data_IF_917239997632
#
_entry.id   IF_917239997632
#
_cell.length_a   1.000
_cell.length_b   1.000
_cell.length_c   1.000
_cell.angle_alpha   90.00
_cell.angle_beta   90.00
_cell.angle_gamma   90.00
#
_symmetry.space_group_name_H-M   'P 1'
#
loop_
_entity.id
_entity.type
_entity.pdbx_description
1 polymer ?
#
# COMPACT_ATOMS: atom_id res chain seq x y z
N UNK A 1 -8.30 17.23 -11.10
CA UNK A 1 -8.93 18.19 -9.80
C UNK A 1 -7.84 18.01 -9.00
N UNK A 2 -7.50 19.14 -8.81
CA UNK A 2 -6.62 19.37 -7.21
C UNK A 2 -7.06 19.45 -6.52
N UNK A 3 -6.79 18.51 -4.76
CA UNK A 3 -7.45 18.78 -3.70
C UNK A 3 -6.92 19.84 -3.24
N UNK A 4 -8.14 20.50 -2.23
CA UNK A 4 -7.72 21.44 -1.14
C UNK A 4 -7.78 20.38 -0.02
N UNK A 5 -7.17 21.01 0.63
CA UNK A 5 -7.50 21.28 2.38
C UNK A 5 -8.41 21.50 2.53
N UNK A 6 -9.76 19.96 3.16
CA UNK A 6 -10.97 20.11 3.22
C UNK A 6 -11.08 21.07 4.65
N UNK A 7 -12.21 22.50 4.26
CA UNK A 7 -12.18 23.47 5.94
C UNK A 7 -14.17 23.17 6.05
N UNK A 8 -13.91 23.52 7.54
CA UNK A 8 -15.53 22.87 8.08
C UNK A 8 -15.45 23.89 9.23
N UNK A 9 -16.54 24.39 9.62
CA UNK A 9 -16.67 24.86 10.89
C UNK A 9 -17.54 23.60 11.80
N UNK A 10 -18.26 22.53 11.57
CA UNK A 10 -19.15 21.65 11.69
C UNK A 10 -17.92 20.58 13.26
N UNK A 11 -18.77 20.59 13.79
CA UNK A 11 -17.69 19.53 15.17
C UNK A 11 -18.90 18.88 15.38
N UNK A 12 -18.83 17.65 16.56
CA UNK A 12 -19.45 17.30 17.77
C UNK A 12 -19.91 17.67 18.27
N UNK A 13 -21.07 17.50 18.84
CA UNK A 13 -21.69 17.50 19.89
C UNK A 13 -20.79 17.67 21.44
N UNK A 14 -20.43 18.76 22.29
CA UNK A 14 -20.07 18.66 23.44
C UNK A 14 -20.62 18.44 24.06
N UNK A 15 -20.71 17.16 25.17
CA UNK A 15 -21.26 16.50 25.93
C UNK A 15 -20.08 16.51 27.29
N UNK A 16 -20.64 15.85 28.50
CA UNK A 16 -19.95 15.22 29.91
C UNK A 16 -18.73 14.08 29.55
N UNK A 17 -17.94 14.64 30.36
CA UNK A 17 -17.09 13.46 30.49
C UNK A 17 -18.02 11.49 30.54
N UNK A 18 -18.62 11.44 31.63
CA UNK A 18 -19.22 10.61 31.35
C UNK A 18 -20.30 10.07 30.64
N UNK A 19 -21.15 10.95 29.67
CA UNK A 19 -21.73 10.53 28.63
C UNK A 19 -20.69 10.27 26.93
N UNK A 20 -19.98 10.67 27.47
CA UNK A 20 -18.60 10.30 26.40
C UNK A 20 -17.90 9.21 26.57
N UNK A 21 -17.61 9.12 27.79
CA UNK A 21 -16.77 7.55 28.06
C UNK A 21 -18.03 6.36 27.83
N UNK A 22 -19.15 6.70 28.24
CA UNK A 22 -20.26 5.91 27.91
C UNK A 22 -20.05 5.47 26.45
N UNK A 23 -20.72 6.07 25.47
CA UNK A 23 -20.85 6.40 24.38
C UNK A 23 -19.42 5.39 23.28
N UNK A 24 -18.38 5.83 23.87
CA UNK A 24 -16.91 5.59 23.41
C UNK A 24 -16.74 4.16 23.45
N UNK A 25 -17.16 3.96 25.15
CA UNK A 25 -17.23 2.84 25.61
C UNK A 25 -18.14 1.74 24.90
N UNK A 26 -19.15 2.06 24.34
CA UNK A 26 -20.44 1.14 23.69
C UNK A 26 -19.69 0.72 21.89
N UNK A 27 -19.06 1.79 21.53
CA UNK A 27 -18.29 1.45 20.41
C UNK A 27 -16.76 1.10 20.43
N UNK A 28 -16.37 0.71 21.61
CA UNK A 28 -14.78 0.11 22.00
C UNK A 28 -15.24 -1.28 21.33
N UNK A 29 -16.53 -2.10 22.31
CA UNK A 29 -17.15 -2.98 21.82
C UNK A 29 -16.41 -3.87 20.43
N UNK A 30 -17.26 -3.07 19.78
CA UNK A 30 -17.32 -3.30 18.23
C UNK A 30 -15.81 -3.33 17.82
N UNK A 31 -15.19 -2.60 18.48
CA UNK A 31 -13.56 -2.51 17.86
C UNK A 31 -12.64 -3.32 17.88
N UNK A 32 -13.05 -3.84 19.57
CA UNK A 32 -12.37 -5.25 19.43
C UNK A 32 -12.83 -6.19 19.40
N UNK A 33 -14.38 -6.66 18.74
CA UNK A 33 -14.55 -7.92 17.85
C UNK A 33 -13.96 -7.81 16.72
N UNK A 34 -13.71 -6.55 16.18
CA UNK A 34 -13.09 -6.58 14.60
C UNK A 34 -11.75 -6.84 14.95
N UNK A 35 -11.19 -6.65 15.63
CA UNK A 35 -9.58 -6.75 16.12
C UNK A 35 -9.38 -8.45 16.41
N UNK A 36 -10.19 -9.03 17.18
CA UNK A 36 -10.76 -10.29 17.38
C UNK A 36 -10.85 -11.44 15.85
N UNK A 37 -11.91 -10.75 14.86
CA UNK A 37 -12.09 -11.21 13.72
C UNK A 37 -10.99 -11.07 12.97
N UNK A 38 -10.28 -10.12 12.77
CA UNK A 38 -8.55 -9.88 12.32
C UNK A 38 -7.47 -11.19 12.32
N UNK A 39 -7.61 -11.30 14.10
CA UNK A 39 -7.02 -12.72 14.26
C UNK A 39 -7.34 -13.28 13.58
N UNK A 40 -8.51 -13.97 13.92
CA UNK A 40 -8.80 -15.27 13.05
C UNK A 40 -8.81 -15.38 11.65
N UNK A 41 -9.08 -14.04 11.35
CA UNK A 41 -8.34 -14.09 9.40
C UNK A 41 -7.00 -14.09 9.27
N UNK A 42 -6.11 -13.87 10.20
CA UNK A 42 -5.08 -14.08 10.16
C UNK A 42 -4.60 -15.86 10.47
N UNK A 43 -5.09 -15.92 11.47
CA UNK A 43 -4.97 -17.18 11.97
C UNK A 43 -5.08 -18.61 10.18
N UNK A 44 -6.72 -17.98 10.10
CA UNK A 44 -7.18 -18.74 8.12
C UNK A 44 -6.07 -18.67 7.40
N UNK A 45 -5.57 -17.34 7.26
CA UNK A 45 -4.32 -17.11 6.46
C UNK A 45 -3.24 -18.06 6.43
N UNK A 46 -2.99 -17.97 7.99
CA UNK A 46 -1.88 -19.39 8.24
C UNK A 46 -2.31 -20.99 7.67
N UNK A 47 -3.52 -21.39 7.40
CA UNK A 47 -4.46 -22.70 7.51
C UNK A 47 -4.44 -22.66 5.69
N UNK A 48 -3.59 -21.87 5.29
CA UNK A 48 -4.08 -21.61 3.65
C UNK A 48 -2.99 -22.86 2.83
N UNK A 49 -3.58 -23.64 1.51
CA UNK A 49 -2.50 -24.15 1.14
C UNK A 49 -1.60 -23.24 -0.12
N UNK A 50 -0.38 -23.77 -0.15
CA UNK A 50 0.38 -22.75 -0.98
C UNK A 50 0.55 -23.71 -2.22
N UNK A 51 0.66 -22.91 -3.51
CA UNK A 51 1.10 -23.67 -4.82
C UNK A 51 2.30 -23.41 -5.03
N UNK A 52 2.82 -24.15 -6.11
CA UNK A 52 4.57 -24.18 -6.48
C UNK A 52 4.56 -22.88 -7.62
N UNK A 53 5.64 -22.02 -7.48
CA UNK A 53 5.89 -21.00 -8.48
C UNK A 53 6.20 -21.65 -9.92
N UNK A 54 6.58 -21.95 -10.92
CA UNK A 54 7.65 -22.09 -11.93
C UNK A 54 8.82 -21.03 -11.81
N UNK A 55 9.99 -21.98 -12.31
CA UNK A 55 10.80 -20.63 -12.68
C UNK A 55 10.55 -19.70 -13.19
N UNK A 56 10.76 -18.36 -12.40
CA UNK A 56 10.60 -16.98 -12.63
C UNK A 56 11.58 -16.17 -12.42
N UNK A 57 11.81 -15.10 -13.48
CA UNK A 57 12.58 -13.91 -12.90
C UNK A 57 12.36 -12.71 -13.63
N UNK A 58 12.86 -11.77 -12.25
CA UNK A 58 12.24 -10.34 -12.53
C UNK A 58 13.88 -10.04 -12.50
N UNK A 59 13.49 -8.88 -13.47
CA UNK A 59 14.75 -8.02 -14.17
C UNK A 59 14.79 -6.51 -12.37
N UNK A 60 16.33 -6.86 -12.09
CA UNK A 60 16.68 -5.71 -11.13
C UNK A 60 18.26 -5.03 -11.55
N UNK A 61 18.80 -4.41 -10.64
CA UNK A 61 20.06 -3.74 -10.79
C UNK A 61 21.37 -4.82 -11.60
N UNK A 62 21.01 -5.36 -11.07
CA UNK A 62 21.89 -7.05 -11.40
C UNK A 62 21.48 -7.51 -12.53
N UNK A 63 20.55 -7.00 -13.46
CA UNK A 63 20.04 -7.65 -14.99
C UNK A 63 18.82 -8.85 -14.01
N UNK A 64 18.97 -9.93 -14.73
CA UNK A 64 17.46 -11.45 -14.47
C UNK A 64 17.90 -11.17 -13.32
N UNK A 65 17.42 -11.62 -12.10
CA UNK A 65 17.09 -11.97 -10.94
C UNK A 65 16.00 -13.05 -10.69
N UNK A 66 16.68 -14.38 -10.68
CA UNK A 66 15.51 -15.60 -9.78
C UNK A 66 14.77 -15.17 -9.05
N UNK A 67 13.41 -15.30 -8.93
CA UNK A 67 12.38 -15.11 -7.85
C UNK A 67 12.86 -15.31 -6.69
N UNK A 68 13.86 -16.82 -6.37
CA UNK A 68 14.18 -17.19 -4.88
C UNK A 68 15.21 -16.72 -4.13
N UNK A 69 16.27 -15.42 -5.40
CA UNK A 69 17.00 -14.54 -4.77
C UNK A 69 16.73 -13.27 -4.56
N UNK A 70 15.18 -12.56 -4.70
CA UNK A 70 14.01 -11.37 -4.53
C UNK A 70 14.44 -11.82 -2.86
N UNK A 71 14.09 -12.68 -2.15
CA UNK A 71 14.40 -12.99 -0.99
C UNK A 71 15.03 -12.42 -0.21
N UNK A 72 16.53 -11.88 -0.60
CA UNK A 72 17.84 -11.47 0.11
C UNK A 72 17.86 -12.49 1.14
N UNK A 73 18.12 -13.87 0.99
CA UNK A 73 18.26 -14.83 2.06
C UNK A 73 17.35 -15.04 2.95
N UNK A 74 16.21 -14.77 3.25
CA UNK A 74 15.26 -14.95 3.98
C UNK A 74 14.15 -15.69 3.53
N UNK A 75 13.50 -16.82 4.18
CA UNK A 75 12.70 -17.62 3.95
C UNK A 75 11.10 -16.40 3.40
N UNK A 76 10.53 -15.82 3.60
CA UNK A 76 9.39 -15.05 3.22
C UNK A 76 9.79 -14.09 2.22
N UNK A 77 8.78 -14.04 1.45
CA UNK A 77 8.01 -12.50 0.74
C UNK A 77 7.09 -11.75 1.10
N UNK A 78 7.25 -10.50 1.05
CA UNK A 78 5.79 -9.97 0.68
C UNK A 78 5.98 -8.91 -0.70
N UNK A 79 5.26 -9.66 -1.61
CA UNK A 79 5.76 -8.73 -2.73
C UNK A 79 4.03 -7.45 -3.13
N UNK A 80 4.51 -5.95 -3.47
CA UNK A 80 3.48 -5.34 -4.27
C UNK A 80 4.02 -5.38 -5.46
N UNK A 81 2.83 -5.72 -6.25
CA UNK A 81 2.68 -5.56 -7.77
C UNK A 81 2.38 -4.10 -8.13
N UNK A 82 3.43 -3.20 -8.28
CA UNK A 82 2.94 -1.81 -8.73
C UNK A 82 2.49 -1.56 -10.32
N UNK A 83 1.46 -1.15 -10.32
CA UNK A 83 0.98 -0.46 -11.72
C UNK A 83 1.80 0.55 -11.90
N UNK A 84 2.22 0.53 -13.40
CA UNK A 84 2.78 1.69 -14.28
C UNK A 84 2.59 2.16 -15.16
N UNK A 85 2.26 3.50 -16.05
CA UNK A 85 2.36 4.07 -16.76
C UNK A 85 3.33 4.36 -18.27
N UNK A 86 3.29 3.60 -18.68
CA UNK A 86 4.74 3.49 -20.14
C UNK A 86 4.19 5.43 -20.57
N UNK A 87 5.60 6.11 -20.65
CA UNK A 87 5.58 7.44 -20.99
C UNK A 87 4.66 8.63 -20.03
N UNK A 88 4.70 7.94 -19.51
CA UNK A 88 4.25 8.89 -17.65
C UNK A 88 4.99 9.57 -17.13
N UNK A 89 5.13 11.15 -16.98
CA UNK A 89 6.02 12.07 -15.63
C UNK A 89 5.99 11.12 -14.33
N UNK A 90 6.38 11.01 -13.54
CA UNK A 90 6.46 10.52 -12.22
C UNK A 90 4.71 11.38 -11.53
N UNK A 91 4.58 12.47 -11.66
CA UNK A 91 3.46 12.75 -10.91
C UNK A 91 1.93 11.97 -11.85
N UNK A 92 2.20 11.14 -12.49
CA UNK A 92 1.01 10.83 -13.46
C UNK A 92 1.04 8.72 -13.82
N UNK A 93 2.18 8.76 -12.30
CA UNK A 93 2.22 7.16 -12.31
C UNK A 93 0.67 7.17 -11.30
N UNK A 94 0.54 5.51 -11.19
CA UNK A 94 -0.33 5.11 -10.66
C UNK A 94 -0.52 5.47 -9.33
N UNK A 95 -1.16 6.48 -8.73
CA UNK A 95 -1.59 7.05 -7.47
C UNK A 95 -1.84 6.06 -6.21
N UNK A 96 -2.87 5.29 -6.87
CA UNK A 96 -3.01 3.96 -5.11
C UNK A 96 -1.63 3.10 -5.28
N UNK A 97 -0.93 2.83 -6.54
CA UNK A 97 0.50 1.75 -6.01
C UNK A 97 1.30 2.99 -5.84
N UNK A 98 1.51 3.90 -5.95
CA UNK A 98 2.61 5.47 -5.25
C UNK A 98 1.78 5.35 -3.49
N UNK A 99 1.12 5.36 -3.36
CA UNK A 99 0.30 5.78 -2.06
C UNK A 99 0.43 4.33 -1.05
N UNK A 100 -0.02 3.31 -1.65
CA UNK A 100 0.44 2.47 -1.22
C UNK A 100 1.67 2.27 -0.39
N UNK A 101 2.63 2.09 -1.48
CA UNK A 101 4.03 1.87 -1.59
C UNK A 101 5.15 2.42 -0.64
N UNK A 102 4.44 4.08 -0.74
CA UNK A 102 5.39 4.75 0.10
C UNK A 102 5.24 4.62 1.83
N UNK A 103 4.10 4.16 2.58
CA UNK A 103 4.22 3.39 3.73
C UNK A 103 5.12 2.35 4.30
N UNK A 104 6.01 2.29 3.27
CA UNK A 104 6.43 0.78 4.04
C UNK A 104 7.69 1.08 3.73
N UNK A 105 8.32 2.28 5.09
CA UNK A 105 9.34 2.65 5.03
C UNK A 105 10.22 1.99 6.58
N UNK A 106 9.86 1.01 7.39
CA UNK A 106 10.31 0.51 8.28
C UNK A 106 10.52 -1.08 8.12
N UNK A 107 11.37 -1.62 7.84
CA UNK A 107 11.13 -2.83 7.55
C UNK A 107 12.21 -4.05 8.70
N UNK A 108 12.38 -3.12 9.88
CA UNK A 108 13.46 -4.19 10.88
C UNK A 108 12.30 -5.05 11.58
N UNK A 109 11.31 -4.92 11.53
CA UNK A 109 10.30 -5.80 11.76
C UNK A 109 9.70 -6.71 10.96
N UNK A 110 9.55 -7.06 9.92
CA UNK A 110 9.54 -7.60 8.64
C UNK A 110 11.14 -8.60 8.99
N UNK A 111 12.19 -7.95 8.70
CA UNK A 111 13.10 -8.75 8.78
C UNK A 111 13.42 -9.45 9.95
N UNK A 112 13.18 -8.90 10.63
CA UNK A 112 13.79 -9.44 12.06
C UNK A 112 12.38 -10.74 12.50
N UNK A 113 11.68 -11.32 11.32
CA UNK A 113 10.99 -11.95 11.31
C UNK A 113 10.70 -12.90 10.04
N UNK A 114 12.02 -12.62 9.63
CA UNK A 114 12.71 -13.60 8.51
C UNK A 114 11.69 -13.01 7.04
N UNK A 115 10.90 -11.90 6.90
CA UNK A 115 10.65 -11.71 6.24
C UNK A 115 11.22 -10.41 5.07
N UNK A 116 11.16 -10.44 3.75
CA UNK A 116 12.30 -9.61 2.97
C UNK A 116 10.50 -8.84 2.23
N UNK A 117 10.44 -7.72 1.96
CA UNK A 117 9.03 -6.38 1.39
C UNK A 117 9.93 -6.22 0.25
N UNK A 118 9.63 -6.24 -1.00
CA UNK A 118 9.59 -5.91 -2.28
C UNK A 118 8.53 -5.72 -3.43
N UNK A 119 9.13 -4.85 -4.32
CA UNK A 119 8.50 -4.09 -5.27
C UNK A 119 8.29 -4.64 -6.54
N UNK A 120 7.31 -5.44 -7.64
CA UNK A 120 7.34 -5.60 -8.76
C UNK A 120 6.97 -4.94 -9.49
N UNK A 121 7.54 -3.60 -10.37
CA UNK A 121 6.67 -3.11 -11.11
C UNK A 121 6.07 -3.75 -12.68
N UNK A 122 5.08 -3.07 -13.36
CA UNK A 122 4.74 -3.64 -14.17
C UNK A 122 5.43 -2.62 -15.54
N UNK A 123 6.51 -1.66 -15.13
CA UNK A 123 7.01 -1.13 -15.69
C UNK A 123 8.51 -1.43 -16.47
N UNK A 124 9.37 -0.99 -17.21
CA UNK A 124 10.89 -1.59 -17.71
C UNK A 124 11.18 -0.86 -16.33
N UNK A 125 12.70 -1.62 -16.17
CA UNK A 125 13.39 -1.52 -15.08
C UNK A 125 14.12 -0.32 -15.37
N UNK A 126 14.82 -0.14 -16.54
CA UNK A 126 15.69 1.40 -16.39
C UNK A 126 15.05 2.70 -16.49
N UNK A 127 13.62 2.37 -16.51
CA UNK A 127 12.55 3.78 -15.89
C UNK A 127 11.79 3.74 -15.07
N UNK A 128 11.65 2.51 -14.67
CA UNK A 128 11.03 2.93 -13.22
C UNK A 128 11.82 2.97 -11.95
N UNK A 129 12.92 2.17 -11.73
CA UNK A 129 14.08 2.17 -10.91
C UNK A 129 14.43 3.87 -10.45
N UNK A 130 14.62 4.97 -11.09
CA UNK A 130 14.94 6.11 -11.42
C UNK A 130 13.52 6.35 -10.65
N UNK A 131 12.19 6.33 -10.51
CA UNK A 131 10.98 6.49 -9.96
C UNK A 131 11.29 5.96 -8.67
N UNK A 132 11.66 4.87 -8.22
CA UNK A 132 11.95 4.19 -6.52
C UNK A 132 13.02 5.38 -6.22
N UNK A 133 14.14 5.59 -6.26
CA UNK A 133 14.72 6.45 -5.88
C UNK A 133 14.49 8.05 -5.77
N UNK A 134 13.78 8.28 -6.71
CA UNK A 134 12.99 9.90 -6.57
C UNK A 134 12.11 9.58 -5.29
N UNK A 135 11.24 8.06 -5.12
CA UNK A 135 10.52 8.21 -3.82
C UNK A 135 11.49 7.96 -2.57
N UNK A 136 12.46 7.65 -2.86
CA UNK A 136 13.02 7.22 -2.07
C UNK A 136 12.85 5.90 -0.87
N UNK A 137 12.41 5.13 -1.39
CA UNK A 137 12.23 3.77 -1.45
C UNK A 137 13.33 2.75 -0.95
N UNK A 138 13.19 2.37 0.68
CA UNK A 138 14.27 1.76 1.31
C UNK A 138 13.99 -0.19 1.23
N UNK A 139 13.69 -0.14 0.04
CA UNK A 139 13.15 -1.62 -0.35
C UNK A 139 13.64 -2.37 -1.60
N UNK A 140 13.71 -3.39 -2.28
CA UNK A 140 14.41 -3.56 -3.51
C UNK A 140 12.85 -3.09 -4.17
N UNK A 141 13.55 -2.76 -5.67
CA UNK A 141 12.53 -2.67 -6.12
C UNK A 141 13.14 -3.35 -7.96
N UNK A 142 12.06 -4.11 -8.27
CA UNK A 142 12.02 -4.74 -10.06
C UNK A 142 11.10 -4.86 -10.70
N UNK A 143 11.61 -4.90 -11.82
CA UNK A 143 10.69 -4.87 -13.02
C UNK A 143 10.16 -6.11 -13.19
N UNK A 144 8.70 -6.61 -13.65
CA UNK A 144 7.91 -8.02 -14.25
C UNK A 144 7.53 -7.52 -14.94
N UNK A 145 7.73 -6.58 -16.26
CA UNK A 145 7.45 -6.67 -17.91
C UNK A 145 7.41 -7.36 -18.80
N UNK A 146 8.74 -8.24 -18.38
CA UNK A 146 9.07 -9.20 -19.18
C UNK A 146 9.16 -10.71 -18.14
N UNK A 147 8.53 -10.73 -17.20
CA UNK A 147 8.75 -11.55 -16.44
C UNK A 147 7.78 -12.62 -16.98
N UNK A 148 7.68 -14.23 -16.99
CA UNK A 148 6.87 -15.20 -16.88
C UNK A 148 5.16 -14.62 -16.43
N UNK A 149 3.95 -14.77 -17.39
CA UNK A 149 2.85 -14.18 -16.93
C UNK A 149 2.29 -14.84 -15.46
N UNK A 150 2.83 -16.16 -15.46
CA UNK A 150 2.83 -16.89 -14.14
C UNK A 150 2.57 -16.10 -12.57
N UNK A 151 3.74 -15.09 -12.80
CA UNK A 151 4.16 -14.36 -11.75
C UNK A 151 2.74 -13.14 -11.24
N UNK A 152 2.18 -12.50 -12.65
CA UNK A 152 1.72 -11.90 -12.16
C UNK A 152 -0.12 -12.68 -11.93
N UNK A 153 -0.09 -14.11 -13.03
CA UNK A 153 -1.66 -14.99 -13.05
C UNK A 153 -2.43 -14.09 -13.75
N UNK A 154 -2.59 -13.88 -14.33
CA UNK A 154 -3.32 -12.99 -15.30
C UNK A 154 -4.58 -11.75 -14.13
N UNK A 155 -3.57 -11.71 -12.87
CA UNK A 155 -4.47 -10.37 -12.24
C UNK A 155 -3.45 -9.05 -12.63
N UNK A 156 -4.79 -8.33 -12.61
CA UNK A 156 -4.44 -6.41 -12.93
C UNK A 156 -3.21 -6.21 -11.50
N UNK A 157 -2.51 -5.35 -11.78
CA UNK A 157 -1.38 -4.78 -10.63
C UNK A 157 -1.78 -4.08 -10.11
N UNK A 158 -1.22 -3.36 -8.67
CA UNK A 158 -2.23 -2.86 -7.85
C UNK A 158 -2.80 -3.98 -6.51
N UNK A 159 -1.95 -5.20 -6.31
CA UNK A 159 -2.50 -5.95 -5.52
C UNK A 159 -0.71 -6.36 -4.88
N UNK A 160 -1.11 -7.06 -3.55
CA UNK A 160 -0.19 -7.70 -2.58
C UNK A 160 -0.09 -9.31 -2.75
N UNK A 161 1.36 -10.26 -3.14
CA UNK A 161 1.22 -11.50 -2.82
C UNK A 161 2.12 -12.07 -1.69
N UNK A 162 2.33 -12.81 -1.30
CA UNK A 162 2.99 -13.06 0.01
C UNK A 162 3.86 -14.69 -0.96
N UNK A 163 4.99 -14.96 -0.45
CA UNK A 163 5.58 -16.06 -0.39
C UNK A 163 6.22 -16.57 0.37
N UNK A 164 6.46 -17.93 -0.11
CA UNK A 164 7.17 -18.77 1.18
C UNK A 164 8.58 -19.70 -0.29
N UNK A 165 10.07 -19.30 1.11
CA UNK A 165 10.68 -19.84 -0.39
C UNK A 165 11.42 -21.62 0.64
N UNK A 166 11.54 -22.79 0.17
CA UNK A 166 12.41 -23.86 0.79
C UNK A 166 13.42 -24.18 0.01
N UNK A 167 14.44 -24.14 0.53
CA UNK A 167 15.66 -24.13 -0.87
C UNK A 167 15.38 -23.48 -2.09
N UNK A 168 15.26 -23.81 -3.28
CA UNK A 168 15.40 -23.33 -4.36
C UNK A 168 13.98 -23.27 -5.07
N UNK A 169 12.58 -23.82 -4.10
CA UNK A 169 11.41 -23.99 -4.40
C UNK A 169 10.74 -22.54 -4.19
N UNK A 170 9.99 -22.11 -4.60
CA UNK A 170 9.25 -20.99 -4.26
C UNK A 170 7.64 -21.20 -4.09
N UNK A 171 6.88 -20.72 -2.87
CA UNK A 171 5.55 -20.73 -3.37
C UNK A 171 4.55 -20.04 -3.38
N UNK A 172 3.75 -19.49 -3.78
CA UNK A 172 2.37 -18.49 -3.21
C UNK A 172 1.64 -18.84 -2.40
N UNK A 173 1.37 -18.00 -1.45
CA UNK A 173 1.11 -18.79 -0.12
C UNK A 173 -0.33 -17.86 -0.12
N UNK A 174 -0.34 -16.85 -0.52
CA UNK A 174 -1.52 -15.26 -0.66
C UNK A 174 -1.52 -14.41 -1.24
N UNK A 175 -2.79 -13.84 -1.96
CA UNK A 175 -3.10 -12.60 -2.16
C UNK A 175 -4.11 -11.90 -1.92
N UNK A 176 -3.80 -10.68 -1.87
CA UNK A 176 -5.29 -9.74 -2.25
C UNK A 176 -5.07 -8.60 -2.79
N UNK A 177 -6.52 -7.85 -3.38
CA UNK A 177 -6.17 -6.86 -4.27
C UNK A 177 -7.19 -5.43 -3.18
N UNK A 178 -7.23 -4.54 -4.03
CA UNK A 178 -8.31 -3.45 -3.59
C UNK A 178 -8.24 -3.21 -2.06
N UNK A 179 -9.88 -2.93 -1.49
CA UNK A 179 -9.34 -2.61 -0.11
C UNK A 179 -8.30 -3.53 1.08
N UNK A 180 -7.81 -4.80 0.79
CA UNK A 180 -7.29 -5.91 0.86
C UNK A 180 -6.13 -4.90 1.22
N UNK A 181 -5.27 -3.92 0.32
CA UNK A 181 -4.33 -3.54 0.42
C UNK A 181 -3.64 -2.30 1.08
N UNK A 182 -5.09 -1.82 1.84
CA UNK A 182 -4.94 -0.72 2.79
C UNK A 182 -4.34 -1.45 3.93
N UNK A 183 -3.68 -2.78 4.46
CA UNK A 183 -3.23 -3.78 5.36
C UNK A 183 -1.64 -2.79 5.37
N UNK A 184 -1.30 -2.34 3.92
CA UNK A 184 -0.08 -1.35 3.77
C UNK A 184 0.31 0.26 4.35
N UNK A 185 -1.31 0.59 4.29
CA UNK A 185 -1.61 2.34 4.30
C UNK A 185 -1.43 2.96 5.87
N UNK A 186 -0.43 2.84 6.46
CA UNK A 186 -0.88 3.46 7.74
C UNK A 186 -1.71 4.60 7.83
N UNK A 187 -1.31 5.45 7.42
CA UNK A 187 -2.17 6.61 7.15
C UNK A 187 -3.95 7.13 7.25
N UNK A 188 -4.18 5.96 6.78
CA UNK A 188 -5.45 5.87 6.35
C UNK A 188 -5.87 5.11 7.47
N UNK A 189 -5.34 3.98 8.44
CA UNK A 189 -5.80 3.88 10.09
C UNK A 189 -5.31 4.62 10.47
N UNK A 190 -4.27 5.74 10.79
CA UNK A 190 -4.33 7.04 11.47
C UNK A 190 -5.76 8.16 10.74
N UNK A 191 -5.78 8.06 10.14
CA UNK A 191 -6.94 9.11 9.71
C UNK A 191 -8.36 8.40 9.83
N UNK A 192 -8.47 7.36 9.91
CA UNK A 192 -10.01 6.76 10.74
C UNK A 192 -10.24 6.87 12.02
N UNK A 193 -9.03 7.17 12.71
CA UNK A 193 -9.02 7.54 14.42
C UNK A 193 -9.12 8.76 14.65
N UNK A 194 -9.49 9.68 13.85
CA UNK A 194 -9.67 11.08 13.86
C UNK A 194 -10.88 11.56 13.52
N UNK A 195 -11.76 12.67 14.26
CA UNK A 195 -13.25 13.43 14.19
C UNK A 195 -13.48 13.36 12.66
N UNK A 196 -12.53 13.36 11.69
CA UNK A 196 -13.03 13.87 10.26
C UNK A 196 -12.95 12.10 9.31
N UNK A 197 -12.43 11.59 9.66
CA UNK A 197 -11.71 10.39 9.04
C UNK A 197 -10.70 10.71 7.76
N UNK A 198 -11.02 10.45 6.60
CA UNK A 198 -9.76 10.28 5.75
C UNK A 198 -10.59 11.37 4.65
N UNK A 199 -11.47 11.90 5.14
CA UNK A 199 -12.53 13.07 4.31
C UNK A 199 -13.21 12.58 3.04
N UNK A 200 -13.32 11.62 2.66
CA UNK A 200 -13.63 10.88 1.31
C UNK A 200 -14.73 11.24 0.71
N UNK A 201 -15.41 11.25 -0.16
CA UNK A 201 -16.94 11.32 -0.16
C UNK A 201 -17.42 10.51 -0.50
N UNK A 202 -16.62 8.92 -0.11
CA UNK A 202 -17.66 7.61 0.09
C UNK A 202 -17.89 7.19 1.49
N UNK A 203 -17.04 8.21 2.25
CA UNK A 203 -17.33 7.83 3.43
C UNK A 203 -18.58 8.45 3.85
N UNK A 204 -18.76 7.73 5.60
CA UNK A 204 -20.51 7.55 5.74
C UNK A 204 -20.12 8.55 6.44
N UNK A 205 -20.28 9.91 6.57
CA UNK A 205 -19.51 11.13 7.66
C UNK A 205 -20.96 11.92 7.93
N UNK A 206 -21.20 12.83 9.26
CA UNK A 206 -22.33 13.40 9.61
C UNK A 206 -22.28 14.10 8.44
N UNK A 207 -23.31 15.38 7.99
CA UNK A 207 -23.46 16.40 7.19
C UNK A 207 -22.69 17.18 8.18
N UNK A 208 -22.24 18.28 6.90
CA UNK A 208 -20.93 19.46 7.12
C UNK A 208 -19.34 18.95 7.67
N UNK A 209 -19.20 17.87 7.67
CA UNK A 209 -17.94 17.29 7.89
C UNK A 209 -16.86 17.52 6.49
N UNK A 210 -15.63 18.01 6.71
CA UNK A 210 -15.17 18.44 5.69
C UNK A 210 -14.55 17.28 4.88
N UNK A 211 -14.92 17.48 3.58
CA UNK A 211 -14.57 16.40 2.45
C UNK A 211 -12.89 17.25 1.40
N UNK A 212 -12.20 16.12 1.20
CA UNK A 212 -11.45 16.29 -0.12
C UNK A 212 -12.30 16.76 -1.53
N UNK A 213 -12.23 17.79 -2.15
CA UNK A 213 -12.05 17.94 -3.34
C UNK A 213 -11.37 17.11 -4.28
N UNK A 214 -11.96 16.88 -5.45
CA UNK A 214 -11.31 15.80 -6.74
C UNK A 214 -10.25 14.76 -5.98
N UNK A 215 -9.27 14.07 -6.27
CA UNK A 215 -8.62 12.67 -6.15
C UNK A 215 -8.50 13.15 -4.54
N UNK A 216 -8.41 12.22 -3.95
CA UNK A 216 -8.08 11.98 -2.81
C UNK A 216 -6.81 11.68 -2.91
N UNK A 217 -5.76 10.94 -3.21
CA UNK A 217 -4.38 11.00 -3.47
C UNK A 217 -3.72 12.00 -3.86
N UNK A 218 -4.34 13.38 -4.45
CA UNK A 218 -3.74 14.58 -4.61
C UNK A 218 -4.18 16.12 -3.91
N UNK A 219 -2.80 16.49 -3.87
CA UNK A 219 -3.06 17.94 -3.21
C UNK A 219 -2.02 18.73 -4.18
N UNK A 220 -2.90 19.52 -4.85
CA UNK A 220 -2.53 20.87 -5.35
C UNK A 220 -1.76 20.60 -6.74
N UNK A 221 -2.40 19.33 -7.50
CA UNK A 221 -2.32 18.55 -8.43
C UNK A 221 -1.23 17.66 -8.77
N UNK A 222 -0.68 16.91 -7.69
CA UNK A 222 0.42 16.18 -7.44
C UNK A 222 0.08 14.88 -6.43
N UNK A 223 0.30 13.90 -6.95
CA UNK A 223 0.21 12.73 -5.66
C UNK A 223 0.57 13.58 -4.41
N UNK A 224 -0.05 13.23 -3.28
CA UNK A 224 0.06 14.03 -1.71
C UNK A 224 2.01 13.09 -1.66
N UNK A 225 1.67 11.61 -1.61
CA UNK A 225 2.98 11.32 -1.24
C UNK A 225 4.45 12.21 -1.74
N UNK A 226 4.70 12.70 -2.76
CA UNK A 226 5.46 13.16 -3.59
C UNK A 226 5.96 14.62 -2.88
N UNK A 227 5.19 14.84 -2.06
CA UNK A 227 6.09 16.56 -1.81
C UNK A 227 6.90 17.12 -0.70
N UNK A 228 7.38 15.41 0.45
CA UNK A 228 8.50 15.47 0.54
C UNK A 228 9.54 15.14 0.06
N UNK A 229 9.47 15.09 -1.14
CA UNK A 229 10.10 14.67 -2.02
C UNK A 229 11.59 15.74 -2.81
N UNK A 230 12.92 15.63 -3.22
CA UNK A 230 13.36 16.45 -3.55
C UNK A 230 13.19 16.81 -5.03
N UNK A 231 12.69 18.50 -4.86
CA UNK A 231 13.19 19.25 -6.23
C UNK A 231 11.44 19.46 -6.66
N UNK A 232 10.34 19.14 -5.74
CA UNK A 232 8.86 19.27 -5.85
C UNK A 232 8.02 20.28 -5.89
N UNK A 233 7.99 21.00 -6.61
CA UNK A 233 6.78 22.18 -7.06
C UNK A 233 5.72 22.06 -7.07
N UNK A 234 4.47 22.46 -6.56
CA UNK A 234 3.13 22.78 -7.76
C UNK A 234 3.17 22.27 -8.75
N UNK A 235 2.36 21.75 -8.99
CA UNK A 235 1.71 21.81 -10.90
C UNK A 235 1.34 23.00 -11.31
N UNK A 236 1.95 23.57 -12.34
CA UNK A 236 1.06 25.01 -12.62
C UNK A 236 0.06 24.53 -13.12
N UNK A 237 -1.03 25.23 -12.70
CA UNK A 237 -2.43 24.73 -13.12
C UNK A 237 -2.37 25.96 -14.62
N UNK A 238 -2.06 25.17 -15.47
CA UNK A 238 -2.29 25.89 -16.88
C UNK A 238 -4.24 25.91 -17.13
#
# INVERSE_FOLDING_TARGET
MTATPASSAATPPVVDRETWLRERNELLVREKAHTREGDAIAAARRQLPMTLMPTVTVRGPGGDTPLAEVFEGRRMLIAYFHMWHDDKPYGDQCEGCTFSTCHMQMLDYLHARDVTYAVFCQGPYDESAPFAEFMGYPFPWYSAKDSDPALADGREFGFIACYLRDGDQVYETYWTTGRGVEALTTSYHALDLTVYGRQENWENSPQGWPRVSGHPWRLNGRPTAQWSRPGVTPAVTS
#
